data_IF_555670028231
#
_entry.id   IF_555670028231
#
_cell.length_a   1.000
_cell.length_b   1.000
_cell.length_c   1.000
_cell.angle_alpha   90.00
_cell.angle_beta   90.00
_cell.angle_gamma   90.00
#
_symmetry.space_group_name_H-M   'P 1'
#
loop_
_entity.id
_entity.type
_entity.pdbx_description
1 polymer ?
#
# COMPACT_ATOMS: atom_id res chain seq x y z
N UNK A 1 -45.61 10.94 -7.04
CA UNK A 1 -44.34 11.40 -6.79
C UNK A 1 -43.42 10.03 -6.58
N UNK A 2 -43.04 9.68 -7.94
CA UNK A 2 -41.70 8.85 -7.83
C UNK A 2 -40.28 9.14 -6.80
N UNK A 3 -40.45 8.31 -5.96
CA UNK A 3 -38.94 8.43 -5.01
C UNK A 3 -37.69 8.72 -6.19
N UNK A 4 -37.24 8.99 -6.00
CA UNK A 4 -35.87 9.05 -6.94
C UNK A 4 -34.46 8.49 -5.93
N UNK A 5 -33.54 7.37 -6.84
CA UNK A 5 -32.57 6.97 -5.69
C UNK A 5 -32.39 6.96 -4.72
N UNK A 6 -31.59 7.18 -3.45
CA UNK A 6 -30.87 7.84 -2.82
C UNK A 6 -29.28 8.09 -3.17
N UNK A 7 -29.04 6.86 -4.20
CA UNK A 7 -27.67 6.79 -4.67
C UNK A 7 -27.34 7.15 -5.89
N UNK A 8 -28.49 8.22 -6.69
CA UNK A 8 -28.41 8.79 -7.65
C UNK A 8 -27.62 10.05 -7.76
N UNK A 9 -26.60 10.11 -7.84
CA UNK A 9 -25.73 11.63 -7.74
C UNK A 9 -25.08 12.01 -9.21
N UNK A 10 -24.77 13.18 -9.63
CA UNK A 10 -24.51 13.43 -10.79
C UNK A 10 -24.75 12.19 -12.62
N UNK A 11 -25.88 11.34 -12.34
CA UNK A 11 -26.32 10.61 -13.74
C UNK A 11 -27.53 10.97 -14.34
N UNK A 12 -26.90 11.33 -15.47
CA UNK A 12 -28.40 12.62 -16.20
C UNK A 12 -28.97 11.62 -16.64
N UNK A 13 -30.27 11.84 -16.75
CA UNK A 13 -31.44 10.65 -17.54
C UNK A 13 -31.19 10.42 -18.86
N UNK A 14 -30.59 11.42 -19.97
CA UNK A 14 -30.05 10.58 -21.21
C UNK A 14 -29.10 10.04 -20.88
N UNK A 15 -28.18 9.76 -20.27
CA UNK A 15 -27.25 8.42 -19.97
C UNK A 15 -28.01 7.11 -19.42
N UNK A 16 -28.59 7.37 -18.32
CA UNK A 16 -29.67 6.05 -18.31
C UNK A 16 -30.30 5.90 -19.43
N UNK A 17 -31.12 6.88 -20.10
CA UNK A 17 -31.85 6.26 -21.34
C UNK A 17 -30.94 5.58 -22.48
N UNK A 18 -29.81 5.98 -22.37
CA UNK A 18 -28.82 5.25 -23.34
C UNK A 18 -28.08 4.05 -23.06
N UNK A 19 -27.87 3.92 -21.89
CA UNK A 19 -27.44 2.53 -21.18
C UNK A 19 -28.97 1.87 -21.32
N UNK A 20 -29.89 2.34 -21.01
CA UNK A 20 -31.05 0.77 -21.12
C UNK A 20 -30.85 0.30 -22.54
N UNK A 21 -31.02 1.45 -23.64
CA UNK A 21 -30.96 1.40 -25.12
C UNK A 21 -29.55 0.41 -25.24
N UNK A 22 -28.47 0.69 -24.81
CA UNK A 22 -27.16 -0.18 -24.67
C UNK A 22 -27.48 -1.72 -24.62
N UNK A 23 -27.96 -2.42 -23.25
CA UNK A 23 -28.35 -3.12 -22.44
C UNK A 23 -29.08 -4.26 -23.60
N UNK A 24 -30.10 -3.69 -24.06
CA UNK A 24 -31.09 -3.84 -24.90
C UNK A 24 -30.42 -4.39 -26.47
N UNK A 25 -29.37 -3.70 -26.71
CA UNK A 25 -28.60 -4.03 -28.11
C UNK A 25 -27.45 -5.21 -27.59
N UNK A 26 -26.84 -5.18 -26.70
CA UNK A 26 -26.26 -6.22 -26.00
C UNK A 26 -26.96 -7.65 -25.99
N UNK A 27 -28.29 -7.78 -25.45
CA UNK A 27 -28.76 -8.96 -25.29
C UNK A 27 -29.42 -9.32 -26.53
N UNK A 28 -29.62 -8.33 -27.74
CA UNK A 28 -30.52 -9.26 -28.83
C UNK A 28 -29.36 -9.43 -29.85
N UNK A 29 -27.64 -8.76 -29.64
CA UNK A 29 -26.63 -9.62 -30.15
C UNK A 29 -26.32 -10.51 -29.83
N UNK A 30 -26.17 -10.77 -28.32
CA UNK A 30 -26.11 -12.14 -27.69
C UNK A 30 -27.65 -13.65 -28.30
N UNK A 31 -28.64 -13.09 -28.61
CA UNK A 31 -29.24 -13.32 -29.11
C UNK A 31 -29.42 -14.15 -30.29
N UNK A 32 -28.65 -12.72 -31.24
CA UNK A 32 -28.10 -13.06 -32.39
C UNK A 32 -27.53 -14.34 -32.97
N UNK A 33 -26.45 -13.81 -32.27
CA UNK A 33 -24.93 -15.09 -31.88
C UNK A 33 -25.46 -16.40 -31.20
N UNK A 34 -26.69 -16.53 -30.46
CA UNK A 34 -26.84 -17.78 -29.98
C UNK A 34 -27.95 -18.55 -31.28
N UNK A 35 -28.62 -17.71 -32.24
CA UNK A 35 -29.18 -18.28 -33.27
C UNK A 35 -28.11 -18.60 -34.33
N UNK A 36 -27.05 -18.00 -34.54
CA UNK A 36 -25.97 -18.44 -35.44
C UNK A 36 -25.78 -19.52 -34.83
N UNK A 37 -25.11 -19.85 -33.78
CA UNK A 37 -24.77 -20.76 -33.17
C UNK A 37 -25.31 -22.35 -33.67
N UNK A 38 -26.26 -22.40 -32.89
CA UNK A 38 -27.03 -23.19 -33.03
C UNK A 38 -27.93 -23.57 -34.60
N UNK A 39 -27.91 -23.02 -35.33
CA UNK A 39 -27.92 -23.13 -37.29
C UNK A 39 -26.67 -23.67 -37.60
N UNK A 40 -25.44 -23.40 -36.88
CA UNK A 40 -24.23 -23.97 -37.44
C UNK A 40 -23.74 -25.46 -36.33
N UNK A 41 -24.73 -25.92 -35.51
CA UNK A 41 -24.58 -26.78 -34.83
C UNK A 41 -25.56 -27.92 -35.53
N UNK A 42 -26.52 -27.78 -36.23
CA UNK A 42 -27.60 -28.62 -36.88
C UNK A 42 -26.70 -29.63 -37.99
N UNK A 43 -26.92 -30.74 -37.75
CA UNK A 43 -26.97 -31.84 -38.43
C UNK A 43 -26.37 -31.94 -39.85
N UNK A 44 -27.24 -30.77 -40.61
CA UNK A 44 -27.16 -30.61 -41.95
C UNK A 44 -26.76 -29.49 -42.29
N UNK A 45 -25.98 -28.86 -41.51
CA UNK A 45 -24.94 -27.86 -41.79
C UNK A 45 -23.37 -28.52 -41.32
N UNK A 46 -23.24 -28.79 -39.85
CA UNK A 46 -21.98 -29.09 -39.56
C UNK A 46 -20.76 -28.76 -39.83
N UNK A 47 -21.16 -27.41 -38.87
CA UNK A 47 -19.76 -26.61 -39.24
C UNK A 47 -19.62 -26.41 -37.45
N UNK A 48 -19.14 -27.33 -36.78
CA UNK A 48 -18.64 -26.83 -35.26
C UNK A 48 -17.89 -26.06 -35.39
N UNK A 49 -16.43 -25.60 -35.87
CA UNK A 49 -15.81 -24.33 -35.39
C UNK A 49 -17.02 -22.87 -35.71
N UNK A 50 -17.33 -22.90 -36.46
CA UNK A 50 -18.49 -21.71 -36.50
C UNK A 50 -19.79 -21.73 -35.44
N UNK A 51 -20.09 -23.15 -35.10
CA UNK A 51 -21.10 -22.82 -33.72
C UNK A 51 -20.42 -22.94 -32.52
N UNK A 52 -19.39 -23.04 -31.99
CA UNK A 52 -18.10 -22.44 -30.94
C UNK A 52 -18.54 -21.12 -31.46
N UNK A 53 -17.33 -20.64 -32.25
CA UNK A 53 -17.40 -19.03 -32.45
C UNK A 53 -18.10 -18.24 -31.90
N UNK A 54 -19.40 -18.72 -32.69
CA UNK A 54 -20.56 -17.98 -32.27
C UNK A 54 -21.60 -18.23 -31.35
N UNK A 55 -21.26 -19.46 -30.08
CA UNK A 55 -21.29 -19.63 -28.78
C UNK A 55 -20.53 -18.32 -28.31
N UNK A 56 -19.38 -18.54 -28.01
CA UNK A 56 -18.16 -17.18 -27.81
C UNK A 56 -18.61 -15.84 -27.42
N UNK A 57 -19.00 -15.74 -28.61
CA UNK A 57 -19.75 -14.05 -28.89
C UNK A 57 -21.31 -14.51 -28.27
N UNK A 58 -21.78 -15.06 -28.58
CA UNK A 58 -23.40 -14.51 -27.73
C UNK A 58 -22.76 -14.48 -25.80
N UNK A 59 -21.87 -15.43 -25.32
CA UNK A 59 -21.65 -15.27 -24.52
C UNK A 59 -20.69 -14.15 -23.77
N UNK A 60 -19.98 -13.45 -25.00
CA UNK A 60 -19.18 -12.88 -24.67
C UNK A 60 -20.20 -10.87 -24.67
N UNK A 61 -21.33 -11.19 -25.34
CA UNK A 61 -22.55 -10.15 -25.24
C UNK A 61 -23.24 -9.55 -24.15
N UNK A 62 -23.41 -11.01 -23.69
CA UNK A 62 -24.11 -11.64 -22.43
C UNK A 62 -23.61 -11.04 -21.38
N UNK A 63 -22.38 -10.87 -21.18
CA UNK A 63 -21.35 -9.99 -20.37
C UNK A 63 -21.42 -8.93 -19.94
N UNK A 64 -21.36 -8.35 -21.49
CA UNK A 64 -21.52 -6.57 -21.45
C UNK A 64 -22.68 -6.10 -20.92
N UNK A 65 -24.11 -6.75 -21.61
CA UNK A 65 -25.15 -6.55 -20.77
C UNK A 65 -24.95 -6.57 -19.64
N UNK A 66 -24.89 -7.92 -18.61
CA UNK A 66 -24.66 -7.94 -17.49
C UNK A 66 -24.06 -6.69 -16.72
N UNK A 67 -22.31 -6.23 -17.20
CA UNK A 67 -21.82 -5.76 -17.00
C UNK A 67 -22.67 -3.78 -16.69
N UNK A 68 -23.23 -3.94 -17.83
CA UNK A 68 -23.57 -2.51 -17.59
C UNK A 68 -24.94 -2.26 -17.28
N UNK A 69 -25.55 -3.58 -16.93
CA UNK A 69 -27.22 -3.41 -15.43
C UNK A 69 -26.41 -3.65 -14.66
N UNK A 70 -25.14 -4.14 -13.92
CA UNK A 70 -24.59 -3.61 -12.65
C UNK A 70 -24.18 -2.31 -12.78
N UNK A 71 -23.76 -1.44 -14.00
CA UNK A 71 -23.43 -0.13 -13.48
C UNK A 71 -24.60 0.71 -13.19
N UNK A 72 -25.64 0.76 -13.70
CA UNK A 72 -26.93 1.56 -14.26
C UNK A 72 -27.41 1.30 -12.27
N UNK A 73 -27.36 0.10 -11.85
CA UNK A 73 -27.62 -0.13 -10.63
C UNK A 73 -26.75 0.77 -9.55
N UNK A 74 -25.36 0.40 -9.91
CA UNK A 74 -24.29 1.20 -9.32
C UNK A 74 -24.70 2.72 -9.15
N UNK A 75 -24.94 3.09 -10.07
CA UNK A 75 -25.11 5.00 -10.33
C UNK A 75 -26.68 5.00 -9.65
N UNK A 76 -27.58 4.30 -9.40
CA UNK A 76 -28.78 4.66 -8.89
C UNK A 76 -29.70 5.04 -10.19
N UNK A 77 -29.29 4.44 -11.40
CA UNK A 77 -30.23 4.28 -12.07
C UNK A 77 -31.05 3.51 -12.65
N UNK A 78 -32.18 4.04 -13.00
CA UNK A 78 -33.31 2.76 -13.34
C UNK A 78 -33.22 1.70 -14.66
N UNK A 79 -33.38 0.52 -14.25
CA UNK A 79 -33.46 -0.66 -15.17
C UNK A 79 -34.45 -0.86 -15.95
N UNK A 80 -34.78 -0.99 -17.29
CA UNK A 80 -36.05 -0.61 -18.42
C UNK A 80 -35.39 -1.42 -19.35
N UNK A 81 -35.72 -2.70 -19.05
CA UNK A 81 -35.57 -3.72 -20.03
C UNK A 81 -36.75 -3.83 -21.23
N UNK A 82 -36.68 -3.97 -22.50
CA UNK A 82 -37.48 -3.65 -23.39
C UNK A 82 -37.42 -5.68 -24.37
N UNK A 83 -38.79 -5.26 -25.18
CA UNK A 83 -38.32 -6.79 -25.80
C UNK A 83 -37.34 -7.00 -26.53
N UNK A 84 -36.61 -8.05 -26.14
CA UNK A 84 -35.54 -8.26 -27.15
C UNK A 84 -36.35 -9.24 -28.42
N UNK A 85 -36.03 -8.38 -29.80
CA UNK A 85 -36.49 -8.86 -30.63
C UNK A 85 -35.48 -10.45 -31.15
N UNK A 86 -36.65 -10.75 -32.13
CA UNK A 86 -36.11 -12.21 -33.02
C UNK A 86 -34.55 -11.47 -34.17
N UNK A 87 -34.00 -11.98 -33.91
CA UNK A 87 -33.27 -11.13 -35.78
C UNK A 87 -33.89 -11.95 -37.07
N UNK A 88 -33.99 -11.39 -37.70
CA UNK A 88 -34.71 -11.04 -39.07
C UNK A 88 -34.78 -12.38 -40.01
N UNK A 89 -33.64 -13.37 -39.34
CA UNK A 89 -33.17 -14.48 -40.04
C UNK A 89 -32.85 -15.89 -39.16
N UNK A 90 -33.62 -16.96 -39.73
CA UNK A 90 -33.20 -18.14 -39.10
C UNK A 90 -32.40 -18.86 -40.04
N UNK A 91 -31.95 -19.07 -40.71
CA UNK A 91 -30.76 -19.13 -42.41
C UNK A 91 -29.80 -18.40 -42.00
N UNK A 92 -28.71 -18.88 -41.66
CA UNK A 92 -27.50 -17.79 -41.79
C UNK A 92 -26.51 -17.85 -43.28
N UNK A 93 -27.03 -19.21 -44.00
CA UNK A 93 -26.12 -19.43 -45.23
C UNK A 93 -24.92 -20.39 -44.94
N UNK A 94 -23.97 -19.80 -45.52
CA UNK A 94 -22.57 -19.80 -45.28
C UNK A 94 -21.86 -19.44 -44.42
N UNK A 95 -20.40 -19.73 -44.12
CA UNK A 95 -19.75 -19.30 -43.07
C UNK A 95 -19.29 -17.54 -43.49
N UNK A 96 -19.08 -17.23 -44.78
CA UNK A 96 -19.10 -16.11 -45.38
C UNK A 96 -19.97 -14.81 -44.92
N UNK A 97 -21.10 -15.42 -45.06
CA UNK A 97 -22.73 -14.62 -45.07
C UNK A 97 -22.99 -14.31 -43.26
N UNK A 98 -22.61 -15.03 -42.61
CA UNK A 98 -22.97 -15.16 -41.21
C UNK A 98 -21.57 -14.00 -40.65
N UNK A 99 -20.69 -14.33 -40.58
CA UNK A 99 -19.60 -13.56 -40.48
C UNK A 99 -19.98 -12.18 -40.87
N UNK A 100 -20.11 -11.81 -42.31
CA UNK A 100 -20.55 -10.56 -42.49
C UNK A 100 -22.05 -9.46 -42.19
N UNK A 101 -22.97 -10.69 -41.25
CA UNK A 101 -23.76 -10.34 -40.85
C UNK A 101 -23.19 -9.65 -39.50
N UNK A 102 -22.48 -10.99 -38.56
CA UNK A 102 -21.67 -10.53 -37.44
C UNK A 102 -20.97 -9.48 -37.56
N UNK A 103 -20.30 -9.19 -38.55
CA UNK A 103 -19.53 -7.52 -38.57
C UNK A 103 -20.70 -6.21 -37.99
N UNK A 104 -21.45 -6.80 -39.36
CA UNK A 104 -22.48 -5.26 -39.35
C UNK A 104 -23.32 -5.50 -37.95
N UNK A 105 -23.81 -6.45 -37.07
CA UNK A 105 -23.99 -6.25 -35.84
C UNK A 105 -22.92 -5.70 -34.74
N UNK A 106 -21.29 -6.09 -34.78
CA UNK A 106 -20.50 -5.49 -34.27
C UNK A 106 -20.51 -4.09 -34.52
N UNK A 107 -20.43 -3.36 -35.65
CA UNK A 107 -20.83 -2.02 -36.39
C UNK A 107 -21.57 -1.44 -35.67
N UNK A 108 -22.92 -1.55 -35.46
CA UNK A 108 -24.28 -1.33 -34.84
C UNK A 108 -23.63 -1.09 -33.54
N UNK A 109 -23.28 -2.29 -32.86
CA UNK A 109 -23.56 -2.17 -30.86
C UNK A 109 -21.97 -0.95 -30.53
N UNK A 110 -21.06 -1.01 -31.60
CA UNK A 110 -19.96 -0.24 -31.26
C UNK A 110 -20.45 1.18 -31.93
N UNK A 111 -21.07 1.39 -32.96
CA UNK A 111 -21.71 3.18 -33.03
C UNK A 111 -22.65 3.44 -31.91
N UNK A 112 -23.46 2.67 -31.25
CA UNK A 112 -24.11 2.63 -30.14
C UNK A 112 -23.00 2.94 -28.84
N UNK A 113 -22.02 2.41 -28.88
CA UNK A 113 -21.14 3.32 -27.71
C UNK A 113 -20.47 4.64 -27.78
N UNK A 114 -20.23 4.94 -29.08
CA UNK A 114 -19.39 5.84 -29.59
C UNK A 114 -21.07 7.20 -28.99
N UNK A 115 -21.89 6.80 -29.22
CA UNK A 115 -22.95 7.76 -29.30
C UNK A 115 -23.04 8.02 -27.71
N UNK A 116 -23.12 6.77 -26.88
CA UNK A 116 -23.18 6.83 -25.38
C UNK A 116 -22.44 7.78 -24.75
N UNK A 117 -21.09 7.04 -25.45
CA UNK A 117 -19.96 8.22 -24.98
C UNK A 117 -20.05 10.00 -25.51
N UNK A 118 -20.44 10.20 -26.48
CA UNK A 118 -21.01 11.46 -27.10
C UNK A 118 -21.74 12.23 -25.71
N UNK A 119 -23.18 11.66 -25.43
CA UNK A 119 -24.19 11.87 -24.49
C UNK A 119 -23.13 12.02 -23.53
N UNK A 120 -22.36 11.08 -22.54
CA UNK A 120 -21.91 11.22 -22.02
C UNK A 120 -21.32 12.35 -21.40
N UNK A 121 -20.20 12.79 -22.34
CA UNK A 121 -19.04 13.31 -22.67
C UNK A 121 -19.87 14.91 -22.26
N UNK A 122 -20.87 15.13 -23.33
CA UNK A 122 -21.70 16.53 -23.47
C UNK A 122 -22.34 16.90 -22.01
N UNK A 123 -22.48 16.03 -20.64
CA UNK A 123 -23.17 16.23 -20.14
C UNK A 123 -22.22 16.34 -18.57
N UNK A 124 -21.00 16.31 -18.87
CA UNK A 124 -19.91 16.46 -18.00
C UNK A 124 -19.81 17.46 -18.00
N UNK A 125 -19.75 18.53 -16.69
CA UNK A 125 -19.57 19.74 -16.70
C UNK A 125 -17.86 19.79 -16.33
N UNK A 126 -17.48 20.65 -16.78
CA UNK A 126 -15.45 20.16 -17.07
C UNK A 126 -14.96 21.09 -15.77
N UNK A 127 -15.78 21.68 -14.92
CA UNK A 127 -15.21 22.43 -13.58
C UNK A 127 -15.87 21.19 -13.06
N UNK A 128 -16.47 19.83 -12.64
CA UNK A 128 -17.05 19.11 -11.75
C UNK A 128 -16.42 18.72 -11.50
N UNK A 129 -15.32 18.52 -9.96
CA UNK A 129 -14.58 18.01 -9.30
C UNK A 129 -14.56 16.71 -8.67
N UNK A 130 -14.46 15.92 -8.38
CA UNK A 130 -14.45 14.49 -7.42
C UNK A 130 -15.37 14.44 -6.37
N UNK A 131 -15.63 14.02 -5.58
CA UNK A 131 -16.41 14.44 -4.46
C UNK A 131 -15.80 13.93 -3.36
N UNK A 132 -14.94 12.84 -4.00
CA UNK A 132 -14.14 12.35 -3.35
C UNK A 132 -12.31 12.95 -3.18
N UNK A 133 -12.29 14.28 -4.11
CA UNK A 133 -11.02 14.61 -3.98
C UNK A 133 -11.14 15.48 -2.43
N UNK A 134 -10.00 15.09 -1.44
CA UNK A 134 -9.84 15.81 -0.33
C UNK A 134 -8.59 15.48 -0.51
N UNK A 135 -7.76 16.77 -0.06
CA UNK A 135 -6.26 17.23 0.26
C UNK A 135 -5.40 16.58 -1.05
N UNK A 136 -5.99 16.62 -2.05
CA UNK A 136 -5.57 16.04 -3.62
C UNK A 136 -4.82 17.13 -4.59
N UNK A 137 -3.72 17.90 -4.24
CA UNK A 137 -3.69 19.15 -4.81
C UNK A 137 -3.56 18.36 -6.75
N UNK A 138 -3.62 19.39 -7.27
CA UNK A 138 -3.82 19.11 -8.96
C UNK A 138 -2.33 19.09 -9.42
N UNK A 139 -1.43 20.11 -8.73
CA UNK A 139 0.11 19.31 -9.08
C UNK A 139 0.48 18.08 -8.92
N UNK A 140 0.03 17.56 -8.13
CA UNK A 140 0.19 15.91 -7.46
C UNK A 140 -0.51 15.24 -8.52
N UNK A 141 -1.40 15.78 -9.15
CA UNK A 141 -2.42 14.92 -10.20
C UNK A 141 -1.60 14.74 -11.57
N UNK A 142 -1.20 16.22 -11.92
CA UNK A 142 -0.38 16.34 -12.67
C UNK A 142 0.97 15.43 -13.02
N UNK A 143 1.75 15.44 -11.58
CA UNK A 143 3.02 14.60 -11.48
C UNK A 143 2.61 12.92 -11.62
N UNK A 144 1.51 12.83 -10.87
CA UNK A 144 1.11 11.12 -10.91
C UNK A 144 0.88 10.87 -13.01
N UNK A 145 -0.12 11.94 -12.86
CA UNK A 145 -0.13 11.35 -14.73
C UNK A 145 1.13 11.23 -15.56
N UNK A 146 2.01 12.00 -15.39
CA UNK A 146 3.70 12.06 -15.70
C UNK A 146 4.64 10.58 -15.72
N UNK A 147 3.67 10.24 -14.12
CA UNK A 147 4.65 9.18 -13.94
C UNK A 147 3.98 7.79 -14.35
N UNK A 148 2.49 7.82 -14.67
CA UNK A 148 2.16 6.53 -15.29
C UNK A 148 2.59 6.59 -16.61
N UNK A 149 2.71 7.82 -17.33
CA UNK A 149 3.48 7.67 -19.03
C UNK A 149 4.83 7.62 -18.90
N UNK A 150 5.95 7.70 -17.72
CA UNK A 150 6.70 7.23 -17.67
C UNK A 150 6.86 6.03 -17.41
N UNK A 151 6.06 5.43 -16.67
CA UNK A 151 6.77 3.64 -16.09
C UNK A 151 5.98 2.60 -17.71
N UNK A 152 4.89 3.08 -18.25
CA UNK A 152 4.30 2.85 -19.58
C UNK A 152 5.37 3.33 -20.60
N UNK A 153 5.91 4.08 -20.72
CA UNK A 153 7.07 4.33 -21.44
C UNK A 153 8.66 2.73 -21.22
N UNK A 154 9.02 2.61 -19.99
CA UNK A 154 9.97 1.96 -19.66
C UNK A 154 9.24 0.63 -19.48
N UNK A 155 7.86 0.46 -19.57
CA UNK A 155 7.71 -0.76 -19.85
C UNK A 155 7.54 -1.40 -21.25
N UNK A 156 7.41 -0.17 -22.08
CA UNK A 156 7.97 -0.29 -23.47
C UNK A 156 8.86 -0.64 -24.31
N UNK A 157 10.06 0.21 -23.36
CA UNK A 157 11.37 0.21 -24.21
C UNK A 157 12.11 -1.44 -23.08
N UNK A 158 11.37 -2.30 -22.19
CA UNK A 158 11.72 -3.21 -21.69
C UNK A 158 10.77 -4.40 -22.37
N UNK A 159 10.03 -3.96 -23.08
CA UNK A 159 9.15 -5.15 -23.82
C UNK A 159 10.35 -4.93 -25.54
N UNK A 160 10.77 -4.21 -25.82
CA UNK A 160 11.58 -4.00 -26.99
C UNK A 160 12.86 -4.60 -26.64
N UNK A 161 13.28 -4.35 -25.42
CA UNK A 161 14.49 -5.14 -25.46
C UNK A 161 14.27 -6.85 -25.43
N UNK A 162 13.12 -7.33 -24.85
CA UNK A 162 12.55 -8.35 -24.42
C UNK A 162 12.93 -9.06 -25.86
N UNK A 163 12.32 -8.75 -26.64
CA UNK A 163 12.18 -9.38 -27.69
C UNK A 163 13.30 -9.33 -29.00
N UNK A 164 14.09 -8.12 -29.21
CA UNK A 164 15.16 -8.22 -29.46
C UNK A 164 16.03 -9.30 -28.95
N UNK A 165 16.26 -9.66 -27.94
CA UNK A 165 17.19 -10.73 -27.34
C UNK A 165 16.29 -12.33 -27.08
N UNK A 166 15.18 -12.14 -27.53
CA UNK A 166 14.25 -13.36 -28.32
C UNK A 166 14.87 -13.93 -29.64
N UNK A 167 15.31 -13.05 -30.45
CA UNK A 167 15.68 -12.85 -31.83
C UNK A 167 16.45 -14.06 -31.97
N UNK A 168 16.08 -15.16 -33.28
CA UNK A 168 17.21 -16.42 -33.76
C UNK A 168 18.96 -15.74 -34.06
N UNK A 169 19.13 -14.34 -34.20
CA UNK A 169 20.49 -13.71 -34.54
C UNK A 169 20.83 -13.52 -33.00
N UNK A 170 20.65 -12.77 -32.03
CA UNK A 170 20.72 -13.11 -30.99
C UNK A 170 20.68 -13.84 -30.14
N UNK A 171 19.74 -14.42 -29.97
CA UNK A 171 19.62 -15.92 -28.79
C UNK A 171 20.13 -15.57 -27.58
N UNK A 172 19.37 -14.98 -27.08
CA UNK A 172 20.07 -15.11 -25.47
C UNK A 172 18.61 -14.70 -24.69
N UNK A 173 18.30 -16.11 -24.77
CA UNK A 173 16.53 -16.42 -23.76
C UNK A 173 16.81 -15.47 -22.41
N UNK A 174 17.78 -16.13 -21.12
CA UNK A 174 18.10 -15.10 -20.43
C UNK A 174 17.69 -13.44 -19.89
N UNK A 175 18.68 -13.28 -20.85
CA UNK A 175 18.00 -11.33 -21.06
C UNK A 175 16.55 -11.18 -21.92
N UNK A 176 16.41 -11.87 -22.43
CA UNK A 176 14.85 -11.82 -22.90
C UNK A 176 14.25 -11.85 -22.04
N UNK A 177 14.11 -13.09 -21.05
CA UNK A 177 12.94 -13.14 -19.59
C UNK A 177 13.54 -12.03 -19.08
N UNK A 178 14.30 -11.34 -18.76
CA UNK A 178 15.12 -10.71 -17.71
C UNK A 178 13.82 -9.58 -18.30
N UNK A 179 14.69 -8.72 -19.45
CA UNK A 179 13.45 -7.61 -19.88
C UNK A 179 11.98 -7.59 -19.79
N UNK A 180 11.53 -8.83 -20.45
CA UNK A 180 9.98 -9.30 -20.27
C UNK A 180 9.37 -9.10 -18.84
N UNK A 181 10.26 -9.88 -17.72
CA UNK A 181 9.67 -9.68 -16.36
C UNK A 181 9.84 -7.83 -15.79
N UNK A 182 10.89 -7.33 -16.18
CA UNK A 182 10.81 -5.27 -15.80
C UNK A 182 9.77 -5.06 -16.54
N UNK A 183 9.69 -5.50 -17.92
CA UNK A 183 8.43 -4.83 -18.43
C UNK A 183 7.20 -5.02 -18.11
N UNK A 184 6.95 -6.10 -17.57
CA UNK A 184 5.60 -6.77 -16.91
C UNK A 184 5.38 -5.59 -15.11
N UNK A 185 6.79 -5.75 -14.82
CA UNK A 185 6.61 -4.83 -14.01
C UNK A 185 6.49 -3.22 -13.66
N UNK A 186 6.97 -2.99 -14.60
CA UNK A 186 6.67 -1.29 -14.57
C UNK A 186 5.64 -1.06 -15.37
N UNK A 187 4.62 -2.11 -15.72
CA UNK A 187 3.53 -2.10 -16.15
C UNK A 187 2.18 -2.21 -15.04
N UNK A 188 3.08 -3.33 -13.91
CA UNK A 188 2.30 -2.89 -12.39
C UNK A 188 2.09 -1.81 -11.55
N UNK A 189 3.49 -1.30 -11.52
CA UNK A 189 3.76 -0.37 -11.26
C UNK A 189 2.48 1.33 -12.04
N UNK A 190 2.65 1.43 -13.35
CA UNK A 190 1.66 2.36 -14.01
C UNK A 190 0.00 2.27 -13.50
N UNK A 191 -0.37 0.63 -13.32
CA UNK A 191 -1.60 0.54 -13.03
C UNK A 191 -1.77 0.62 -11.46
N UNK A 192 -1.12 0.14 -10.60
CA UNK A 192 -0.85 0.97 -9.47
C UNK A 192 -0.93 2.84 -9.00
N UNK A 193 -0.60 3.17 -9.85
CA UNK A 193 -0.25 4.71 -9.98
C UNK A 193 -2.03 5.08 -10.49
N UNK A 194 -2.51 4.32 -11.25
CA UNK A 194 -3.39 4.82 -12.23
C UNK A 194 -4.63 4.40 -11.29
N UNK A 195 -4.79 3.59 -10.39
CA UNK A 195 -5.54 3.01 -9.10
C UNK A 195 -5.47 3.82 -7.82
N UNK A 196 -4.30 4.43 -7.62
CA UNK A 196 -4.50 5.68 -6.61
C UNK A 196 -5.04 6.83 -7.10
N UNK A 197 -4.36 7.43 -8.22
CA UNK A 197 -5.09 8.50 -8.91
C UNK A 197 -6.31 8.12 -8.98
N UNK A 198 -7.65 7.51 -9.27
CA UNK A 198 -8.42 7.24 -9.07
C UNK A 198 -8.87 7.51 -7.46
N UNK A 199 -8.46 6.72 -6.85
CA UNK A 199 -8.87 6.60 -5.34
C UNK A 199 -8.96 8.08 -4.34
N UNK A 200 -7.71 8.31 -5.06
CA UNK A 200 -8.09 10.52 -4.59
C UNK A 200 -8.54 11.42 -5.04
N UNK A 201 -9.69 10.83 -6.51
CA UNK A 201 -10.65 11.65 -6.95
C UNK A 201 -9.48 12.43 -7.87
N UNK A 202 -8.60 12.40 -8.45
CA UNK A 202 -7.79 12.70 -9.73
C UNK A 202 -8.60 12.18 -10.71
N UNK A 203 -8.00 12.93 -11.67
CA UNK A 203 -8.52 12.41 -13.33
C UNK A 203 -7.32 12.19 -13.83
N UNK A 204 -7.58 10.78 -14.51
CA UNK A 204 -6.71 10.14 -15.15
C UNK A 204 -6.52 10.89 -16.90
N UNK A 205 -5.02 11.27 -17.72
CA UNK A 205 -5.06 11.70 -18.57
C UNK A 205 -3.58 10.96 -19.10
N UNK A 206 -3.83 10.02 -19.58
CA UNK A 206 -3.03 8.99 -20.57
C UNK A 206 -2.52 10.10 -21.69
N UNK A 207 -1.14 9.80 -22.38
CA UNK A 207 -0.61 10.70 -22.94
C UNK A 207 -0.11 9.80 -23.99
N UNK A 208 0.44 10.07 -25.11
CA UNK A 208 1.46 9.36 -26.01
C UNK A 208 2.58 8.52 -25.40
N UNK A 209 2.52 7.33 -25.59
CA UNK A 209 3.79 6.83 -25.00
C UNK A 209 4.78 6.89 -26.20
N UNK A 210 5.79 7.44 -26.23
CA UNK A 210 7.20 7.71 -27.44
C UNK A 210 7.28 6.19 -27.89
N UNK A 211 7.69 6.07 -28.66
CA UNK A 211 9.55 4.87 -28.93
C UNK A 211 10.22 4.87 -28.50
N UNK A 212 10.69 3.98 -27.87
CA UNK A 212 12.34 3.92 -27.77
C UNK A 212 13.15 4.96 -28.89
N UNK A 213 14.31 5.14 -28.92
CA UNK A 213 15.48 6.14 -29.10
C UNK A 213 15.91 5.04 -30.29
N UNK A 214 16.06 3.72 -29.55
CA UNK A 214 16.77 2.62 -30.56
C UNK A 214 16.26 1.14 -30.59
N UNK A 215 16.07 0.27 -31.52
CA UNK A 215 15.21 -0.59 -31.82
C UNK A 215 16.29 -1.88 -32.15
N UNK A 216 17.87 -1.67 -31.59
CA UNK A 216 18.75 -2.73 -31.70
C UNK A 216 19.78 -1.90 -30.33
N UNK A 217 19.65 -3.14 -29.39
CA UNK A 217 20.47 -2.98 -28.16
C UNK A 217 21.59 -3.42 -28.17
N UNK A 218 22.05 -4.15 -28.95
CA UNK A 218 23.73 -4.33 -28.85
C UNK A 218 23.78 -5.88 -28.30
N UNK A 219 24.93 -5.98 -27.57
CA UNK A 219 25.38 -6.76 -26.39
C UNK A 219 24.60 -6.91 -25.37
N UNK A 220 24.39 -7.61 -24.43
CA UNK A 220 23.68 -7.54 -22.97
C UNK A 220 24.29 -6.50 -22.33
N UNK A 221 25.60 -6.44 -22.06
CA UNK A 221 26.23 -5.24 -21.83
C UNK A 221 25.75 -3.68 -21.94
N UNK A 222 25.61 -3.87 -22.96
CA UNK A 222 24.54 -2.33 -23.25
C UNK A 222 23.51 -2.72 -23.10
N UNK A 223 22.88 -3.45 -23.66
CA UNK A 223 21.38 -3.08 -22.82
C UNK A 223 21.14 -3.23 -21.33
N UNK A 224 21.77 -3.60 -20.40
CA UNK A 224 21.80 -3.32 -19.44
C UNK A 224 22.44 -2.00 -18.93
N UNK A 225 23.07 -1.37 -19.20
CA UNK A 225 23.46 -0.12 -19.23
C UNK A 225 22.34 1.01 -19.85
N UNK A 226 21.53 1.07 -20.63
CA UNK A 226 20.51 1.34 -20.88
C UNK A 226 19.55 1.17 -20.19
N UNK A 227 18.97 0.26 -19.36
CA UNK A 227 18.27 -0.15 -18.83
C UNK A 227 18.42 0.31 -17.63
N UNK A 228 19.68 0.42 -17.00
CA UNK A 228 19.92 1.17 -15.59
C UNK A 228 19.91 2.82 -15.51
N UNK A 229 20.26 3.30 -16.82
CA UNK A 229 20.05 4.52 -17.21
C UNK A 229 18.72 5.21 -17.25
N UNK A 230 17.74 4.13 -17.41
CA UNK A 230 15.96 4.31 -17.35
C UNK A 230 15.86 3.83 -15.63
N UNK A 231 16.35 2.90 -15.06
CA UNK A 231 15.88 2.90 -14.06
C UNK A 231 16.55 4.04 -13.20
N UNK A 232 17.23 4.71 -13.32
CA UNK A 232 17.58 6.16 -12.91
C UNK A 232 17.01 6.91 -12.97
N UNK A 233 16.47 7.67 -14.13
CA UNK A 233 15.56 8.56 -14.83
C UNK A 233 13.70 7.87 -13.96
N UNK A 234 13.82 6.76 -13.91
CA UNK A 234 12.27 6.41 -13.18
C UNK A 234 12.22 7.17 -12.05
N UNK A 235 13.41 6.36 -11.38
CA UNK A 235 14.03 7.06 -9.65
C UNK A 235 13.83 8.07 -9.58
N UNK A 236 14.72 9.05 -10.17
CA UNK A 236 14.32 10.63 -10.39
C UNK A 236 13.46 11.26 -10.37
N UNK A 237 12.84 10.98 -10.93
CA UNK A 237 10.76 10.92 -11.52
C UNK A 237 10.16 10.71 -9.75
N UNK A 238 10.52 9.92 -9.78
CA UNK A 238 9.62 9.14 -8.51
C UNK A 238 9.94 10.49 -6.62
N UNK A 239 11.58 10.65 -6.96
CA UNK A 239 11.93 12.09 -5.84
C UNK A 239 11.19 12.91 -6.27
N UNK A 240 10.98 13.48 -7.38
CA UNK A 240 11.16 15.18 -8.06
C UNK A 240 9.43 14.68 -7.87
N UNK A 241 8.41 13.32 -7.91
CA UNK A 241 7.07 13.22 -7.61
C UNK A 241 7.27 13.56 -5.68
N UNK A 242 7.89 13.14 -5.36
CA UNK A 242 8.00 13.16 -3.71
C UNK A 242 7.89 14.05 -3.18
N UNK A 243 9.22 15.32 -4.07
CA UNK A 243 9.15 16.86 -3.27
C UNK A 243 7.73 17.52 -3.80
N UNK A 244 7.55 17.31 -5.08
CA UNK A 244 6.01 17.94 -5.21
C UNK A 244 4.92 17.81 -4.14
N UNK A 245 5.12 16.54 -3.94
CA UNK A 245 3.90 15.96 -2.58
C UNK A 245 4.43 16.67 -1.02
N UNK A 246 5.89 16.48 -1.14
CA UNK A 246 6.19 16.98 0.20
C UNK A 246 5.92 18.61 -0.13
N UNK A 247 6.17 19.25 -0.83
CA UNK A 247 6.09 21.12 -1.36
C UNK A 247 4.70 21.30 -1.55
N UNK A 248 4.07 20.87 -1.17
CA UNK A 248 2.38 20.67 -1.63
C UNK A 248 1.35 20.12 -0.19
N UNK A 249 2.31 19.73 0.80
CA UNK A 249 1.67 19.13 1.55
C UNK A 249 1.81 20.58 2.59
N UNK A 250 0.61 21.04 2.53
CA UNK A 250 0.53 22.47 4.20
C UNK A 250 1.21 22.09 5.49
N UNK A 251 2.14 22.78 5.57
CA UNK A 251 3.02 22.50 7.09
C UNK A 251 2.49 22.56 8.14
N UNK A 252 0.72 23.18 7.54
CA UNK A 252 0.06 23.63 8.85
C UNK A 252 -1.64 22.89 8.20
N UNK A 253 -1.32 21.53 7.78
CA UNK A 253 -2.46 20.61 7.63
C UNK A 253 -2.48 19.95 8.94
N UNK A 254 -3.31 20.41 10.11
CA UNK A 254 -3.24 19.52 11.27
C UNK A 254 -3.72 18.33 11.22
N UNK A 255 -3.77 17.39 11.70
CA UNK A 255 -4.57 16.06 11.72
C UNK A 255 -6.13 16.13 12.19
N UNK A 256 -7.28 16.37 11.50
CA UNK A 256 -8.68 16.71 11.86
C UNK A 256 -8.87 16.12 13.44
N UNK A 257 -8.09 14.64 13.93
CA UNK A 257 -8.29 15.30 15.33
C UNK A 257 -7.08 15.40 16.27
N UNK A 258 -6.41 16.48 15.77
CA UNK A 258 -5.56 17.43 16.73
C UNK A 258 -6.12 18.45 17.37
N UNK A 259 -5.85 18.11 18.43
CA UNK A 259 -6.69 18.91 19.59
C UNK A 259 -5.69 18.80 20.68
N UNK A 260 -5.63 20.10 20.94
CA UNK A 260 -4.68 20.99 22.36
C UNK A 260 -3.43 19.46 22.35
N UNK A 261 -2.48 19.66 21.29
CA UNK A 261 -1.61 18.86 21.03
C UNK A 261 -0.19 19.76 20.47
N UNK A 262 0.41 19.95 21.62
CA UNK A 262 1.35 21.29 20.98
C UNK A 262 2.65 20.67 20.33
N UNK A 263 2.88 20.99 19.00
CA UNK A 263 3.97 20.73 18.29
C UNK A 263 5.53 19.60 19.23
N UNK A 264 5.87 21.21 20.31
CA UNK A 264 6.93 20.31 21.23
C UNK A 264 6.77 18.96 21.77
N UNK A 265 5.66 18.80 22.06
CA UNK A 265 4.87 17.63 22.62
C UNK A 265 5.10 16.54 21.96
N UNK A 266 4.39 16.50 20.43
CA UNK A 266 4.79 15.50 19.76
C UNK A 266 6.52 15.25 19.53
N UNK A 267 7.36 15.90 19.24
CA UNK A 267 8.63 16.14 18.90
C UNK A 267 8.98 15.19 20.32
N UNK A 268 8.71 15.62 21.54
CA UNK A 268 9.24 15.06 22.84
C UNK A 268 8.80 13.66 22.65
N UNK A 269 7.96 13.72 22.39
CA UNK A 269 7.09 11.78 22.38
C UNK A 269 7.67 11.24 21.42
N UNK A 270 8.03 11.77 19.91
CA UNK A 270 8.83 11.10 19.23
C UNK A 270 10.33 10.74 19.87
N UNK A 271 11.28 11.60 20.27
CA UNK A 271 11.97 11.35 21.18
C UNK A 271 12.47 10.59 21.96
N UNK A 272 11.02 9.93 23.24
CA UNK A 272 11.42 9.45 24.20
C UNK A 272 10.61 8.03 23.52
N UNK A 273 10.16 7.68 22.93
CA UNK A 273 9.81 6.31 21.01
C UNK A 273 11.42 5.90 21.45
N UNK A 274 12.17 6.92 20.64
CA UNK A 274 13.89 6.68 20.08
C UNK A 274 14.69 5.80 21.67
N UNK A 275 14.05 6.90 22.74
CA UNK A 275 14.95 5.98 23.88
C UNK A 275 14.72 5.08 24.40
N UNK A 276 13.35 4.60 24.68
CA UNK A 276 13.03 3.57 24.79
C UNK A 276 13.46 2.47 23.94
N UNK A 277 13.39 2.54 22.90
CA UNK A 277 13.63 1.59 21.80
C UNK A 277 15.07 0.71 21.70
N UNK A 278 15.86 2.40 22.59
CA UNK A 278 17.26 2.37 22.81
C UNK A 278 17.46 1.13 24.08
N UNK A 279 16.78 1.41 25.30
CA UNK A 279 16.44 1.13 26.44
C UNK A 279 16.27 -0.47 26.14
N UNK A 280 15.12 -0.93 25.46
CA UNK A 280 14.80 -2.11 24.89
C UNK A 280 16.68 -2.96 24.20
N UNK A 281 16.65 -2.19 23.43
CA UNK A 281 18.40 -2.52 22.67
C UNK A 281 19.45 -3.05 23.63
N UNK A 282 19.66 -1.82 24.67
CA UNK A 282 20.12 -2.06 25.84
C UNK A 282 20.53 -3.49 26.53
N UNK A 283 18.99 -4.08 26.85
CA UNK A 283 18.89 -4.99 27.78
C UNK A 283 18.46 -6.15 27.08
N UNK A 284 18.54 -5.85 25.72
CA UNK A 284 18.66 -6.93 24.91
C UNK A 284 20.19 -7.80 24.76
N UNK A 285 20.99 -6.73 24.86
CA UNK A 285 22.92 -7.11 25.01
C UNK A 285 23.11 -7.51 25.82
N UNK A 286 22.60 -7.02 27.25
CA UNK A 286 22.98 -7.65 28.39
C UNK A 286 22.43 -8.88 28.42
N UNK A 287 20.74 -9.58 28.21
CA UNK A 287 20.09 -10.49 27.96
C UNK A 287 20.94 -11.96 27.67
N UNK A 288 21.56 -11.47 26.25
CA UNK A 288 22.43 -12.16 25.12
C UNK A 288 23.95 -12.59 25.83
N UNK A 289 24.13 -11.42 26.53
CA UNK A 289 25.58 -11.62 27.18
C UNK A 289 25.63 -12.45 28.54
N UNK A 290 24.24 -12.82 29.44
CA UNK A 290 24.88 -13.50 30.41
C UNK A 290 24.06 -14.92 30.28
N UNK A 291 23.48 -14.97 28.84
CA UNK A 291 22.77 -16.21 27.83
C UNK A 291 24.00 -17.13 27.71
N UNK A 292 25.54 -16.31 26.96
CA UNK A 292 26.66 -17.10 26.85
C UNK A 292 27.12 -18.14 27.60
N UNK A 293 27.90 -19.47 27.12
CA UNK A 293 27.98 -20.11 28.01
C UNK A 293 29.40 -20.46 28.80
N UNK A 294 30.03 -19.02 28.51
CA UNK A 294 31.18 -18.26 29.49
C UNK A 294 30.44 -17.78 30.62
N UNK A 295 29.44 -17.08 30.80
CA UNK A 295 28.93 -16.56 31.71
C UNK A 295 27.83 -17.09 32.68
N UNK A 296 26.83 -18.23 31.45
CA UNK A 296 25.90 -18.65 32.16
C UNK A 296 25.01 -18.65 33.18
N UNK A 297 24.65 -17.16 33.59
CA UNK A 297 23.52 -17.09 34.44
C UNK A 297 22.58 -16.69 33.92
N UNK A 298 21.27 -17.68 33.86
CA UNK A 298 20.34 -17.63 33.36
C UNK A 298 19.02 -16.81 34.09
N UNK A 299 19.01 -17.03 35.34
CA UNK A 299 18.34 -15.54 35.82
C UNK A 299 18.28 -14.18 35.51
N UNK A 300 19.89 -13.93 35.40
CA UNK A 300 19.94 -12.66 34.59
C UNK A 300 19.72 -12.34 32.97
N UNK A 301 19.90 -13.30 32.42
CA UNK A 301 19.40 -13.20 30.99
C UNK A 301 18.18 -13.30 30.90
N UNK A 302 17.14 -14.29 31.57
CA UNK A 302 15.56 -14.22 31.37
C UNK A 302 15.32 -12.57 32.09
N UNK A 303 15.78 -11.74 33.26
CA UNK A 303 15.30 -10.57 33.88
C UNK A 303 15.85 -10.04 32.76
N UNK A 304 16.96 -9.60 32.01
CA UNK A 304 17.00 -8.28 30.92
C UNK A 304 16.54 -8.73 29.75
N UNK A 305 16.14 -9.96 29.52
CA UNK A 305 15.13 -9.96 28.00
C UNK A 305 13.79 -9.33 28.65
N UNK A 306 13.15 -9.82 30.01
CA UNK A 306 11.71 -9.57 30.44
C UNK A 306 11.84 -7.87 30.34
N UNK A 307 13.05 -7.10 30.83
CA UNK A 307 12.93 -5.71 30.76
C UNK A 307 12.80 -5.28 29.00
N UNK A 308 13.91 -5.74 28.50
CA UNK A 308 13.76 -5.55 26.90
C UNK A 308 12.43 -6.00 26.45
N UNK A 309 11.77 -6.33 26.70
CA UNK A 309 10.23 -6.68 25.98
C UNK A 309 9.14 -5.44 26.51
N UNK A 310 9.49 -4.87 27.88
CA UNK A 310 8.88 -4.13 28.38
C UNK A 310 8.65 -2.58 28.27
N UNK A 311 10.40 -2.33 27.77
CA UNK A 311 10.54 -1.64 26.94
C UNK A 311 10.06 -1.37 26.00
N UNK A 312 10.48 -2.00 25.12
CA UNK A 312 9.39 -2.65 23.94
C UNK A 312 8.02 -1.81 23.68
N UNK A 313 7.16 -2.32 24.90
CA UNK A 313 6.19 -2.17 24.74
C UNK A 313 5.84 -0.62 25.45
N UNK A 314 6.83 -0.15 26.37
CA UNK A 314 6.65 1.53 26.35
C UNK A 314 6.71 2.00 25.27
N UNK A 315 7.57 1.75 24.06
CA UNK A 315 7.89 2.27 23.27
C UNK A 315 6.59 2.20 21.87
N UNK A 316 6.16 1.10 22.27
CA UNK A 316 4.31 0.96 21.76
C UNK A 316 3.76 1.23 22.12
N UNK A 317 3.13 1.72 23.27
CA UNK A 317 2.30 2.74 24.22
C UNK A 317 2.37 3.97 23.66
N UNK A 318 3.52 4.33 23.55
CA UNK A 318 4.11 5.80 23.14
C UNK A 318 3.51 6.20 21.77
N UNK A 319 3.93 5.05 20.38
CA UNK A 319 3.56 5.26 19.40
C UNK A 319 1.80 5.02 19.20
N UNK A 320 1.21 4.73 19.40
CA UNK A 320 -0.22 4.30 19.83
C UNK A 320 -0.80 5.81 20.66
N UNK A 321 -0.32 6.50 21.48
CA UNK A 321 -0.29 7.76 22.33
C UNK A 321 -0.30 8.74 20.97
N UNK A 322 0.73 8.85 20.27
CA UNK A 322 0.71 9.62 19.15
C UNK A 322 -0.05 9.90 17.91
N UNK A 323 0.17 8.58 17.28
CA UNK A 323 -1.53 8.37 16.37
C UNK A 323 -2.73 8.91 16.81
N UNK A 324 -2.98 8.79 18.22
CA UNK A 324 -4.55 8.69 19.16
C UNK A 324 -4.36 10.51 19.08
N UNK A 325 -3.54 10.95 19.29
CA UNK A 325 -3.07 12.47 19.82
C UNK A 325 -3.38 13.32 18.22
N UNK A 326 -3.47 12.94 16.97
CA UNK A 326 -3.42 13.16 15.73
C UNK A 326 -1.86 13.73 15.32
N UNK A 327 -0.46 13.27 16.11
CA UNK A 327 1.11 13.43 15.90
C UNK A 327 1.49 12.82 14.50
N UNK A 328 2.41 13.19 14.27
CA UNK A 328 3.19 12.01 13.27
C UNK A 328 4.74 11.71 13.92
N UNK A 329 4.42 10.11 14.00
CA UNK A 329 5.69 9.72 14.16
C UNK A 329 6.66 9.41 13.07
N UNK A 330 7.78 10.18 13.81
CA UNK A 330 9.20 9.93 13.14
C UNK A 330 10.35 9.66 13.45
N UNK A 331 10.02 7.89 12.89
CA UNK A 331 11.71 6.78 14.26
C UNK A 331 12.59 7.66 13.25
N UNK A 332 13.63 7.19 14.28
CA UNK A 332 14.86 7.72 13.74
C UNK A 332 15.75 6.56 14.13
N UNK A 333 17.21 6.51 13.94
CA UNK A 333 18.55 5.28 14.03
C UNK A 333 18.11 5.41 15.37
N UNK A 334 18.22 3.38 15.81
CA UNK A 334 18.58 3.28 17.73
C UNK A 334 20.17 2.97 17.22
N UNK A 335 20.52 3.88 18.50
CA UNK A 335 22.04 3.31 18.32
C UNK A 335 22.26 1.96 19.31
N UNK A 336 23.55 2.11 18.65
CA UNK A 336 23.89 0.56 19.13
C UNK A 336 24.17 0.84 21.37
N UNK A 337 24.18 0.01 22.04
CA UNK A 337 24.83 0.05 23.12
C UNK A 337 26.13 0.72 22.93
N UNK A 338 26.68 1.18 24.24
CA UNK A 338 27.69 1.70 24.48
C UNK A 338 28.93 0.51 24.99
N UNK A 339 28.94 -0.56 24.97
CA UNK A 339 29.06 -1.60 25.63
C UNK A 339 28.92 -3.07 24.68
N UNK A 340 29.34 -4.03 24.26
CA UNK A 340 29.35 -5.43 24.20
C UNK A 340 29.62 -6.29 25.27
N UNK A 341 30.17 -6.10 26.35
CA UNK A 341 30.86 -6.62 27.34
C UNK A 341 30.13 -6.28 28.85
N UNK A 342 29.53 -6.94 29.44
CA UNK A 342 28.47 -6.48 30.63
C UNK A 342 29.37 -6.60 32.23
N UNK A 343 30.50 -7.31 31.54
CA UNK A 343 31.38 -7.69 33.32
C UNK A 343 30.75 -9.06 34.29
N UNK A 344 29.55 -8.36 34.45
CA UNK A 344 29.35 -9.20 35.65
C UNK A 344 28.19 -8.18 36.32
N UNK A 345 27.22 -9.47 37.05
CA UNK A 345 25.86 -9.32 37.34
C UNK A 345 25.51 -7.55 38.42
N UNK A 346 26.54 -7.62 39.39
CA UNK A 346 26.46 -6.28 39.93
C UNK A 346 26.75 -4.94 38.80
N UNK A 347 27.44 -4.85 37.90
CA UNK A 347 27.91 -4.07 37.06
C UNK A 347 26.58 -3.78 35.92
N UNK A 348 26.49 -4.83 35.26
CA UNK A 348 25.14 -4.86 35.14
C UNK A 348 23.96 -4.17 35.23
N UNK A 349 23.81 -4.43 36.52
CA UNK A 349 22.71 -3.64 37.38
C UNK A 349 22.59 -2.27 37.67
N UNK A 350 23.80 -2.14 37.76
CA UNK A 350 24.12 -0.33 38.10
C UNK A 350 24.60 0.06 36.54
N UNK A 351 24.38 -0.55 35.60
CA UNK A 351 24.22 0.16 34.28
C UNK A 351 23.18 0.48 33.84
N UNK A 352 21.81 -0.63 34.04
CA UNK A 352 20.86 -0.66 34.10
C UNK A 352 19.54 0.83 34.81
N UNK A 353 20.06 0.26 36.21
CA UNK A 353 19.99 2.06 37.02
C UNK A 353 19.94 3.01 36.86
N UNK A 354 21.47 2.55 36.10
CA UNK A 354 21.64 4.65 35.47
C UNK A 354 20.69 5.11 34.09
N UNK A 355 20.44 3.37 33.43
CA UNK A 355 19.71 3.73 32.09
C UNK A 355 18.27 4.09 32.35
N UNK A 356 17.66 3.28 33.89
CA UNK A 356 16.26 3.65 34.28
C UNK A 356 15.97 5.15 34.59
N UNK A 357 17.61 5.60 35.21
CA UNK A 357 17.13 6.86 35.98
C UNK A 357 17.61 8.17 34.77
N UNK A 358 18.38 7.66 33.82
CA UNK A 358 17.79 8.65 32.40
C UNK A 358 16.80 8.63 31.22
N UNK A 359 16.29 7.61 31.45
CA UNK A 359 14.90 7.49 30.85
C UNK A 359 13.84 8.46 31.61
N UNK A 360 13.72 7.96 32.87
CA UNK A 360 12.86 8.76 34.37
C UNK A 360 13.14 10.28 34.01
N UNK A 361 15.11 10.72 34.06
CA UNK A 361 14.29 12.44 33.49
C UNK A 361 13.87 12.77 32.41
N UNK A 362 13.88 12.18 31.05
CA UNK A 362 13.37 12.31 29.96
C UNK A 362 12.02 12.19 30.00
N UNK A 363 11.46 11.35 30.82
CA UNK A 363 10.23 11.37 31.06
C UNK A 363 9.62 12.39 32.12
N UNK A 364 10.14 12.95 32.68
CA UNK A 364 9.97 14.17 33.62
C UNK A 364 10.49 15.26 33.14
N UNK A 365 11.64 15.17 32.49
CA UNK A 365 11.38 16.41 30.93
C UNK A 365 10.57 16.79 30.15
N UNK A 366 9.87 15.60 29.61
CA UNK A 366 8.42 15.71 28.51
C UNK A 366 7.37 16.27 29.59
N UNK A 367 6.84 15.31 30.61
CA UNK A 367 6.10 15.85 31.33
C UNK A 367 5.74 17.80 31.87
N UNK A 368 7.47 18.00 32.08
CA UNK A 368 7.17 19.49 32.27
C UNK A 368 7.07 20.22 30.98
N UNK A 369 7.08 19.35 29.68
CA UNK A 369 6.54 20.20 28.50
C UNK A 369 4.74 20.28 28.58
N UNK A 370 4.89 18.87 28.81
CA UNK A 370 3.32 18.82 28.45
C UNK A 370 2.82 20.03 29.24
N UNK A 371 2.95 20.36 31.12
CA UNK A 371 2.87 21.03 31.91
C UNK A 371 2.62 22.28 31.51
N UNK A 372 4.05 22.84 30.80
CA UNK A 372 4.13 24.04 30.05
C UNK A 372 3.14 24.37 28.52
N UNK A 373 2.77 23.96 28.59
CA UNK A 373 1.82 23.57 26.82
C UNK A 373 0.54 23.42 27.59
N UNK A 374 -0.09 23.17 28.80
CA UNK A 374 -1.20 23.27 29.22
C UNK A 374 -2.31 21.58 28.62
N UNK A 375 -1.12 20.77 28.09
CA UNK A 375 -1.60 19.42 27.70
C UNK A 375 -2.00 18.34 29.36
N UNK A 376 -3.28 18.62 29.55
CA UNK A 376 -3.26 17.58 30.93
C UNK A 376 -3.76 16.29 30.52
N UNK A 377 -4.22 15.96 29.50
CA UNK A 377 -4.07 14.32 29.24
C UNK A 377 -2.53 13.99 28.56
N UNK A 378 -1.92 14.73 28.49
CA UNK A 378 -0.38 13.87 27.92
C UNK A 378 0.35 14.29 29.43
N UNK A 379 0.11 14.77 30.51
CA UNK A 379 0.09 14.68 31.94
C UNK A 379 -0.33 13.24 32.40
N UNK A 380 -1.66 13.22 32.44
CA UNK A 380 -2.22 12.08 33.19
C UNK A 380 -1.45 10.99 32.63
N UNK A 381 -1.70 10.96 31.26
CA UNK A 381 -0.75 9.70 30.70
C UNK A 381 0.33 9.47 30.98
N UNK A 382 1.44 9.94 30.97
CA UNK A 382 2.16 10.03 31.46
C UNK A 382 2.71 9.57 33.11
N UNK A 383 1.65 9.67 33.40
CA UNK A 383 1.86 9.84 35.21
C UNK A 383 1.46 8.45 35.60
N UNK A 384 -0.27 8.48 34.46
CA UNK A 384 -0.22 6.96 34.72
C UNK A 384 0.64 5.64 34.43
N UNK A 385 0.92 6.02 33.38
CA UNK A 385 1.75 4.54 32.52
C UNK A 385 3.14 4.58 32.66
N UNK A 386 3.93 5.46 33.32
CA UNK A 386 5.11 5.44 33.31
C UNK A 386 6.17 5.95 34.47
N UNK A 387 5.31 7.38 34.60
CA UNK A 387 6.47 7.58 36.13
C UNK A 387 6.01 6.78 37.05
N UNK A 388 4.84 6.36 37.60
CA UNK A 388 4.82 4.86 38.76
C UNK A 388 5.88 4.03 38.77
N UNK A 389 5.97 3.32 37.09
CA UNK A 389 6.50 2.09 37.15
C UNK A 389 8.13 2.53 37.12
N UNK A 390 8.55 3.56 36.35
CA UNK A 390 9.74 3.77 36.59
C UNK A 390 10.16 4.44 38.12
N UNK A 391 9.53 4.57 39.13
CA UNK A 391 9.98 4.75 40.40
C UNK A 391 9.82 3.11 40.57
N UNK A 392 9.28 2.20 40.79
CA UNK A 392 9.01 1.11 41.15
C UNK A 392 10.52 -0.06 40.40
N UNK A 393 10.61 0.19 39.26
CA UNK A 393 11.65 -0.04 38.52
C UNK A 393 13.19 0.34 39.09
N UNK A 394 13.32 1.56 39.39
CA UNK A 394 14.36 2.50 40.11
C UNK A 394 14.48 1.68 41.41
N UNK A 395 13.59 1.70 42.41
CA UNK A 395 13.65 1.13 43.34
C UNK A 395 14.05 -0.45 43.35
N UNK A 396 13.68 -1.40 42.43
CA UNK A 396 13.73 -2.76 42.45
C UNK A 396 15.41 -3.07 42.20
N UNK A 397 15.83 -2.37 41.15
CA UNK A 397 17.31 -2.51 40.54
C UNK A 397 18.17 -1.57 42.12
N UNK A 398 17.68 -0.79 42.58
CA UNK A 398 18.49 -0.20 43.88
C UNK A 398 18.81 -1.41 44.96
N UNK A 399 17.81 -2.10 45.19
CA UNK A 399 17.86 -3.31 46.08
C UNK A 399 18.18 -4.52 45.50
N UNK A 400 18.05 -4.62 44.26
CA UNK A 400 19.19 -5.77 43.74
C UNK A 400 20.86 -5.41 43.72
N UNK A 401 21.07 -4.27 43.24
CA UNK A 401 22.31 -3.95 43.86
C UNK A 401 22.91 -3.69 45.55
N UNK A 402 21.99 -3.64 46.05
CA UNK A 402 22.07 -3.81 47.57
C UNK A 402 22.59 -4.99 48.22
N UNK A 403 21.98 -5.96 47.91
CA UNK A 403 22.09 -7.40 47.78
C UNK A 403 23.43 -8.12 47.19
N UNK A 404 23.45 -7.56 46.21
CA UNK A 404 24.51 -7.87 45.34
C UNK A 404 25.83 -7.52 46.01
N UNK A 405 26.17 -6.30 45.96
CA UNK A 405 26.83 -5.26 47.15
C UNK A 405 27.29 -6.40 48.05
N UNK A 406 26.05 -6.57 49.01
CA UNK A 406 26.50 -7.12 50.55
C UNK A 406 26.56 -8.42 50.75
N UNK A 407 26.61 -8.98 49.60
CA UNK A 407 27.15 -10.35 49.12
C UNK A 407 28.56 -10.64 48.88
N UNK A 408 29.04 -9.50 48.06
CA UNK A 408 30.40 -9.50 48.10
C UNK A 408 30.94 -9.91 46.75
N UNK A 409 29.39 -9.54 45.35
CA UNK A 409 29.58 -10.05 43.93
C UNK A 409 30.80 -10.05 43.41
N UNK A 410 31.85 -8.90 43.80
CA UNK A 410 33.03 -8.57 43.01
C UNK A 410 33.96 -9.27 43.35
N UNK A 411 33.94 -10.38 44.82
CA UNK A 411 35.06 -11.43 45.25
C UNK A 411 34.94 -12.60 44.73
N UNK A 412 32.99 -12.73 45.21
CA UNK A 412 32.92 -13.63 45.81
C UNK A 412 32.09 -14.39 44.66
N UNK A 413 32.49 -15.30 44.01
CA UNK A 413 31.37 -15.87 42.30
C UNK A 413 30.07 -16.45 42.87
N UNK A 414 30.15 -16.84 43.83
CA UNK A 414 29.11 -17.89 44.77
C UNK A 414 27.97 -16.89 44.99
N UNK A 415 27.91 -15.42 45.09
CA UNK A 415 27.17 -14.49 44.93
C UNK A 415 26.36 -14.01 44.08
N UNK A 416 26.96 -14.08 42.99
CA UNK A 416 26.73 -13.61 41.75
C UNK A 416 25.18 -15.66 41.53
N UNK A 417 25.72 -16.11 41.61
CA UNK A 417 25.50 -17.39 41.28
C UNK A 417 23.79 -18.12 42.25
N UNK A 418 23.57 -17.41 43.31
CA UNK A 418 22.65 -17.68 44.66
C UNK A 418 21.89 -16.27 44.10
N UNK A 419 22.73 -15.41 43.90
CA UNK A 419 21.70 -14.25 43.56
C UNK A 419 20.31 -14.49 42.44
N UNK A 420 21.11 -15.07 41.34
CA UNK A 420 20.58 -15.78 39.98
C UNK A 420 19.35 -16.80 40.44
N UNK A 421 19.72 -17.74 40.84
CA UNK A 421 19.31 -18.41 41.77
C UNK A 421 17.83 -18.19 42.09
N UNK A 422 17.82 -17.50 43.62
CA UNK A 422 17.25 -17.93 45.01
C UNK A 422 16.14 -15.95 44.42
N UNK A 423 16.51 -14.96 43.73
CA UNK A 423 16.37 -13.71 43.65
C UNK A 423 15.31 -13.49 42.11
N UNK A 424 16.58 -13.72 41.54
CA UNK A 424 16.17 -14.45 39.72
C UNK A 424 15.39 -14.93 39.06
N UNK A 425 15.62 -16.26 40.27
CA UNK A 425 15.28 -17.78 39.01
C UNK A 425 14.05 -18.02 39.75
N UNK A 426 13.13 -16.98 40.10
CA UNK A 426 11.95 -17.41 40.55
C UNK A 426 10.90 -17.97 39.89
N UNK A 427 11.04 -17.64 38.49
CA UNK A 427 10.12 -17.62 37.38
C UNK A 427 10.51 -18.59 36.29
N UNK A 428 11.03 -19.74 36.37
CA UNK A 428 11.19 -20.52 35.32
C UNK A 428 10.84 -21.21 34.82
#
# INVERSE_FOLDING_TARGET
>A
MKMESQVRQNYHHDCEVAINRMINMEMFASYTYTSMAFYFSRDDVALPGFAHFFKENSDEEREHADKLLSFQNKRGGRILLQDIKKPDRDEWGNGLEAMQCALQLEKNVNQALLDLHKIASDKVDPHMESQIRQNYHHDCEAAINRMINLEMFASYTYTSMAFYFSRDDVALPGFAHFFKENSDEEREHAEKLLSFQNKRGGRILLQDIKKPERDEWGNGLEAMRCALQLEKNVNQALLDLHKIASDKVDPHMESQIRQNYHHDCEAAINRMINLEMFASYTYTSMAFYFSRDDVALRGFAHFFKENSDEEREHADKLLSFQNKRGGRILLQDIKKPERDEWSNGLEAMQCALQLEKNVNQALLDLHKIASDKVDPHLCDFLETHYLNEQVEAIKKLGDYITNLTKMDAVKNKMAEYLFDKHTLGGQS
#
